data_IF_931001134206
#
_entry.id   IF_931001134206
#
_cell.length_a   1.000
_cell.length_b   1.000
_cell.length_c   1.000
_cell.angle_alpha   90.00
_cell.angle_beta   90.00
_cell.angle_gamma   90.00
#
_symmetry.space_group_name_H-M   'P 1'
#
loop_
_entity.id
_entity.type
_entity.pdbx_description
1 polymer ?
#
# COMPACT_ATOMS: atom_id res chain seq x y z
N UNK A 1 -35.96 13.46 -19.24
CA UNK A 1 -35.46 14.35 -20.59
C UNK A 1 -34.68 15.41 -20.41
N UNK A 2 -34.89 16.24 -19.32
CA UNK A 2 -34.89 17.59 -19.16
C UNK A 2 -32.73 17.29 -18.55
N UNK A 3 -32.10 16.41 -17.84
CA UNK A 3 -30.89 16.12 -17.48
C UNK A 3 -30.05 15.91 -19.14
N UNK A 4 -30.49 15.04 -20.17
CA UNK A 4 -29.74 15.01 -20.83
C UNK A 4 -29.63 16.26 -22.00
N UNK A 5 -28.62 16.29 -23.41
CA UNK A 5 -28.62 16.96 -23.88
C UNK A 5 -29.01 16.42 -25.35
N UNK A 6 -29.63 15.38 -25.46
CA UNK A 6 -29.96 15.25 -27.13
C UNK A 6 -31.59 14.47 -26.24
N UNK A 7 -31.84 14.10 -27.57
CA UNK A 7 -33.11 13.09 -27.32
C UNK A 7 -32.97 11.73 -27.54
N UNK A 8 -31.54 11.15 -27.29
CA UNK A 8 -31.34 9.86 -26.95
C UNK A 8 -31.27 10.10 -25.52
N UNK A 9 -32.16 8.98 -24.79
CA UNK A 9 -31.90 8.40 -23.61
C UNK A 9 -31.34 6.92 -23.02
N UNK A 10 -30.40 6.58 -22.45
CA UNK A 10 -30.34 5.03 -21.46
C UNK A 10 -30.86 5.24 -20.64
N UNK A 11 -31.64 4.09 -20.56
CA UNK A 11 -32.32 3.25 -20.14
C UNK A 11 -31.52 2.07 -19.23
N UNK A 12 -30.67 1.69 -18.43
CA UNK A 12 -30.61 1.12 -18.10
C UNK A 12 -31.33 -0.14 -16.89
N UNK A 13 -31.56 -0.97 -17.84
CA UNK A 13 -32.62 -1.75 -17.48
C UNK A 13 -32.23 -3.30 -16.33
N UNK A 14 -31.65 -3.31 -15.25
CA UNK A 14 -31.27 -4.05 -14.75
C UNK A 14 -30.82 -3.72 -13.41
N UNK A 15 -30.24 -4.88 -12.07
CA UNK A 15 -29.67 -4.34 -11.13
C UNK A 15 -28.38 -5.15 -10.66
N UNK A 16 -28.42 -5.34 -9.16
CA UNK A 16 -27.48 -6.48 -8.68
C UNK A 16 -28.03 -7.64 -8.92
N UNK A 17 -26.79 -8.44 -9.87
CA UNK A 17 -27.43 -10.28 -10.07
C UNK A 17 -28.82 -10.36 -11.31
N UNK A 18 -29.66 -9.16 -11.33
CA UNK A 18 -30.75 -9.52 -11.95
C UNK A 18 -30.14 -10.22 -13.12
N UNK A 19 -31.08 -10.94 -13.88
CA UNK A 19 -31.63 -11.45 -15.33
C UNK A 19 -30.82 -12.91 -15.00
N UNK A 20 -31.02 -13.41 -14.17
CA UNK A 20 -30.90 -14.67 -14.19
C UNK A 20 -32.13 -15.83 -14.32
N UNK A 21 -33.19 -14.95 -14.19
CA UNK A 21 -34.41 -15.38 -15.05
C UNK A 21 -35.11 -14.58 -16.17
N UNK A 22 -33.64 -14.32 -17.10
CA UNK A 22 -33.46 -13.81 -18.34
C UNK A 22 -35.92 -13.43 -18.87
N UNK A 23 -36.58 -14.77 -19.41
CA UNK A 23 -37.33 -14.26 -19.98
C UNK A 23 -38.47 -13.85 -18.97
N UNK A 24 -38.69 -13.44 -17.51
CA UNK A 24 -39.77 -12.65 -16.89
C UNK A 24 -39.26 -10.94 -17.62
N UNK A 25 -37.70 -10.73 -17.77
CA UNK A 25 -37.32 -9.17 -17.93
C UNK A 25 -38.10 -8.79 -19.21
N UNK A 26 -37.37 -9.20 -20.12
CA UNK A 26 -37.49 -9.47 -21.66
C UNK A 26 -38.75 -9.61 -22.12
N UNK A 27 -39.43 -10.31 -21.66
CA UNK A 27 -40.78 -10.18 -22.12
C UNK A 27 -42.16 -9.08 -21.14
N UNK A 28 -41.93 -8.41 -20.22
CA UNK A 28 -42.02 -7.10 -19.80
C UNK A 28 -41.21 -6.33 -20.62
N UNK A 29 -40.32 -6.25 -20.67
CA UNK A 29 -40.06 -5.35 -21.68
C UNK A 29 -40.34 -5.20 -23.11
N UNK A 30 -40.63 -6.04 -23.64
CA UNK A 30 -41.09 -6.38 -25.22
C UNK A 30 -42.47 -5.86 -25.17
N UNK A 31 -43.25 -6.30 -24.03
CA UNK A 31 -44.83 -5.78 -23.94
C UNK A 31 -44.31 -4.35 -23.63
N UNK A 32 -43.76 -3.28 -22.84
CA UNK A 32 -43.31 -1.85 -22.99
C UNK A 32 -42.91 -1.46 -23.98
N UNK A 33 -42.25 -1.46 -24.76
CA UNK A 33 -41.62 -1.30 -26.07
C UNK A 33 -42.92 -1.29 -26.80
N UNK A 34 -43.16 -2.54 -27.14
CA UNK A 34 -44.99 -2.77 -28.06
C UNK A 34 -45.37 -1.75 -27.39
N UNK A 35 -46.78 -1.28 -26.40
CA UNK A 35 -47.35 -0.09 -25.96
C UNK A 35 -46.89 0.48 -26.22
N UNK A 36 -45.71 1.10 -25.29
CA UNK A 36 -44.90 2.58 -25.73
C UNK A 36 -45.12 3.18 -27.49
N UNK A 37 -44.63 2.19 -27.95
CA UNK A 37 -44.94 2.79 -29.66
C UNK A 37 -45.84 2.89 -30.27
N UNK A 38 -46.70 1.82 -29.52
CA UNK A 38 -48.04 2.25 -30.01
C UNK A 38 -48.70 3.41 -30.13
N UNK A 39 -48.75 4.20 -29.19
CA UNK A 39 -48.84 5.16 -28.70
C UNK A 39 -48.59 6.67 -29.78
N UNK A 40 -47.50 6.35 -30.21
CA UNK A 40 -47.35 7.30 -32.06
C UNK A 40 -47.99 7.08 -32.62
N UNK A 41 -49.78 6.25 -32.69
CA UNK A 41 -50.69 6.85 -33.39
C UNK A 41 -51.33 7.74 -32.58
N UNK A 42 -50.95 7.93 -31.56
CA UNK A 42 -51.84 8.74 -30.81
C UNK A 42 -50.96 10.37 -30.03
N UNK A 43 -49.62 10.47 -31.32
CA UNK A 43 -49.51 11.70 -30.95
C UNK A 43 -47.93 11.70 -30.55
N UNK A 44 -47.94 10.37 -29.57
CA UNK A 44 -46.36 10.74 -28.77
C UNK A 44 -44.89 10.70 -29.93
N UNK A 45 -44.39 11.20 -29.22
CA UNK A 45 -42.65 11.39 -30.17
C UNK A 45 -42.12 10.49 -29.36
N UNK A 46 -42.32 9.63 -28.43
CA UNK A 46 -41.20 8.45 -28.25
C UNK A 46 -41.06 7.01 -28.84
N UNK A 47 -39.68 7.01 -28.88
CA UNK A 47 -39.60 5.57 -29.44
C UNK A 47 -38.84 4.83 -28.38
N UNK A 48 -38.79 3.60 -27.86
CA UNK A 48 -38.55 2.69 -27.10
C UNK A 48 -37.97 1.42 -27.82
N UNK A 49 -36.81 1.30 -27.73
CA UNK A 49 -36.20 -0.10 -28.44
C UNK A 49 -34.68 -0.76 -27.48
N UNK A 50 -34.89 -1.81 -27.56
CA UNK A 50 -33.73 -2.59 -27.11
C UNK A 50 -32.65 -2.06 -27.59
N UNK A 51 -31.46 -1.64 -26.44
CA UNK A 51 -29.81 -1.28 -27.05
C UNK A 51 -28.82 -1.63 -26.25
N UNK A 52 -27.29 -0.95 -26.78
CA UNK A 52 -26.66 -1.04 -25.89
C UNK A 52 -25.55 0.01 -25.82
N UNK A 53 -24.70 0.22 -24.72
CA UNK A 53 -24.26 1.14 -24.19
C UNK A 53 -23.26 1.51 -25.95
N UNK A 54 -23.11 1.28 -26.44
CA UNK A 54 -22.75 1.53 -27.92
C UNK A 54 -23.04 1.99 -28.95
N UNK A 55 -24.10 1.68 -29.11
CA UNK A 55 -25.17 1.65 -29.57
C UNK A 55 -25.98 3.30 -29.30
N UNK A 56 -25.96 3.91 -27.98
CA UNK A 56 -26.56 5.11 -27.18
C UNK A 56 -25.02 5.99 -27.68
N UNK A 57 -23.91 5.17 -27.43
CA UNK A 57 -22.81 6.45 -27.40
C UNK A 57 -22.68 6.69 -28.70
N UNK A 58 -22.91 6.45 -30.37
CA UNK A 58 -23.10 6.11 -31.37
C UNK A 58 -23.91 7.25 -31.91
N UNK A 59 -25.19 6.90 -31.49
CA UNK A 59 -26.45 8.53 -31.66
C UNK A 59 -26.25 9.45 -31.23
N UNK A 60 -25.21 9.94 -29.71
CA UNK A 60 -24.89 10.33 -29.29
C UNK A 60 -24.16 11.60 -30.12
N UNK A 61 -22.90 10.61 -31.11
CA UNK A 61 -21.85 11.17 -31.51
C UNK A 61 -22.42 11.82 -32.96
N UNK A 62 -23.17 10.78 -33.40
CA UNK A 62 -24.33 11.62 -34.95
C UNK A 62 -25.29 12.19 -34.56
N UNK A 63 -25.55 12.95 -33.38
CA UNK A 63 -26.56 13.75 -32.87
C UNK A 63 -25.58 15.54 -32.97
N UNK A 64 -24.23 15.21 -33.32
CA UNK A 64 -23.32 16.67 -33.95
C UNK A 64 -23.32 17.65 -33.03
N UNK A 65 -22.78 17.60 -31.75
CA UNK A 65 -23.23 18.30 -30.54
C UNK A 65 -21.75 18.37 -30.24
N UNK A 66 -22.13 19.90 -29.93
CA UNK A 66 -20.76 20.17 -28.82
C UNK A 66 -20.70 19.70 -26.91
N UNK A 67 -19.84 19.30 -26.69
CA UNK A 67 -19.96 18.66 -25.10
C UNK A 67 -19.14 19.88 -24.36
N UNK A 68 -19.50 19.80 -23.14
CA UNK A 68 -18.32 20.33 -22.33
C UNK A 68 -17.38 19.44 -21.22
N UNK A 69 -16.28 20.27 -21.82
CA UNK A 69 -15.18 19.23 -21.15
C UNK A 69 -15.07 18.98 -19.77
N UNK A 70 -13.89 18.68 -19.50
CA UNK A 70 -14.50 18.03 -17.61
C UNK A 70 -12.81 16.96 -17.76
N UNK A 71 -12.16 17.71 -16.27
CA UNK A 71 -10.89 17.41 -16.30
C UNK A 71 -10.02 17.24 -15.11
N UNK A 72 -11.06 17.55 -14.40
CA UNK A 72 -10.69 16.63 -12.84
C UNK A 72 -11.49 15.80 -12.69
N UNK A 73 -10.96 15.04 -11.55
CA UNK A 73 -11.82 13.66 -10.88
C UNK A 73 -13.36 13.62 -10.60
N UNK A 74 -13.71 12.73 -9.80
CA UNK A 74 -15.05 12.43 -9.04
C UNK A 74 -14.94 12.11 -7.93
N UNK A 75 -13.25 12.59 -7.04
CA UNK A 75 -13.05 12.16 -5.62
C UNK A 75 -13.22 13.44 -4.74
N UNK A 76 -14.01 13.29 -3.56
CA UNK A 76 -14.38 12.27 -3.12
C UNK A 76 -15.98 12.15 -3.40
N UNK A 77 -16.73 10.81 -3.74
CA UNK A 77 -18.21 10.53 -3.92
C UNK A 77 -18.55 10.97 -2.58
N UNK A 78 -20.22 11.13 -2.69
CA UNK A 78 -21.09 11.58 -1.31
C UNK A 78 -22.79 10.97 -1.98
N UNK A 79 -23.33 10.22 -1.53
CA UNK A 79 -24.26 9.75 -1.77
C UNK A 79 -25.56 10.90 -0.75
N UNK A 80 -25.35 11.73 0.30
CA UNK A 80 -26.16 12.26 1.01
C UNK A 80 -24.87 13.29 1.85
N UNK A 81 -25.58 13.67 2.67
CA UNK A 81 -24.70 15.18 3.59
C UNK A 81 -23.71 14.60 4.27
N UNK A 82 -24.09 13.23 5.47
CA UNK A 82 -22.97 12.65 6.04
C UNK A 82 -22.52 11.31 5.08
N UNK A 83 -22.73 11.12 4.33
CA UNK A 83 -22.55 9.98 3.91
C UNK A 83 -21.12 9.82 2.51
N UNK A 84 -20.35 10.36 2.89
CA UNK A 84 -18.91 10.60 1.83
C UNK A 84 -17.89 9.58 2.41
N UNK A 85 -17.66 8.66 1.06
CA UNK A 85 -16.93 7.42 0.68
C UNK A 85 -15.93 7.46 0.73
N UNK A 86 -15.61 7.71 1.79
CA UNK A 86 -13.76 8.40 1.97
C UNK A 86 -13.16 7.20 2.95
N UNK A 87 -13.81 6.41 3.90
CA UNK A 87 -13.42 4.91 4.72
C UNK A 87 -12.92 3.70 3.60
N UNK A 88 -13.28 3.76 2.89
CA UNK A 88 -12.65 2.68 2.03
C UNK A 88 -11.43 2.81 1.11
N UNK A 89 -11.10 4.16 1.77
CA UNK A 89 -9.51 4.33 1.26
C UNK A 89 -8.49 4.04 2.16
N UNK A 90 -9.13 3.56 3.25
CA UNK A 90 -8.29 2.93 4.11
C UNK A 90 -8.47 1.82 4.89
N UNK A 91 -9.85 1.28 4.57
CA UNK A 91 -10.41 -0.31 5.03
C UNK A 91 -9.61 -1.00 4.23
N UNK A 92 -9.33 -2.34 5.61
CA UNK A 92 -8.36 -3.46 4.99
C UNK A 92 -7.50 -3.21 4.94
N UNK A 93 -6.08 -2.33 5.56
CA UNK A 93 -5.07 -1.80 4.78
C UNK A 93 -4.06 -3.01 4.67
N UNK A 94 -4.10 -3.62 5.10
CA UNK A 94 -3.48 -4.93 5.42
C UNK A 94 -3.42 -5.81 3.81
N UNK A 95 -4.96 -6.14 3.37
CA UNK A 95 -5.26 -6.51 2.36
C UNK A 95 -4.69 -5.30 1.01
N UNK A 96 -4.89 -4.30 1.24
CA UNK A 96 -4.20 -2.98 0.41
C UNK A 96 -2.43 -3.24 0.27
N UNK A 97 -1.76 -3.17 1.00
CA UNK A 97 -0.60 -3.56 1.31
C UNK A 97 0.10 -5.24 0.95
N UNK A 98 -1.26 -6.20 0.55
CA UNK A 98 -0.66 -7.52 0.54
C UNK A 98 -1.20 -7.55 -1.08
N UNK A 99 -2.32 -7.03 -1.75
CA UNK A 99 -2.17 -7.03 -3.31
C UNK A 99 -1.49 -5.87 -3.56
N UNK A 100 -0.32 -5.08 -3.57
CA UNK A 100 0.65 -4.06 -4.24
C UNK A 100 1.89 -5.15 -4.05
N UNK A 101 1.72 -5.69 -2.94
CA UNK A 101 3.11 -6.93 -2.75
C UNK A 101 3.17 -7.93 -3.60
N UNK A 102 1.84 -8.74 -3.89
CA UNK A 102 2.07 -9.39 -5.07
C UNK A 102 1.85 -8.73 -6.22
N UNK A 103 1.12 -7.60 -6.65
CA UNK A 103 1.37 -7.02 -7.92
C UNK A 103 2.85 -7.35 -8.26
N UNK A 104 3.69 -6.74 -7.52
CA UNK A 104 5.27 -6.50 -7.45
C UNK A 104 6.01 -7.88 -8.10
N UNK A 105 5.24 -8.92 -7.09
CA UNK A 105 5.79 -10.52 -7.06
C UNK A 105 5.64 -10.90 -8.96
N UNK A 106 3.96 -10.46 -8.99
CA UNK A 106 3.62 -10.83 -10.52
C UNK A 106 4.65 -9.90 -11.44
N UNK A 107 5.05 -8.83 -11.50
CA UNK A 107 5.24 -8.07 -12.77
C UNK A 107 6.96 -8.79 -12.64
N UNK A 108 7.76 -9.19 -11.75
CA UNK A 108 9.24 -9.56 -11.02
C UNK A 108 9.35 -11.04 -11.89
N UNK A 109 8.11 -11.43 -11.76
CA UNK A 109 8.00 -13.32 -12.13
C UNK A 109 7.71 -13.11 -13.82
N UNK A 110 7.10 -11.94 -14.36
CA UNK A 110 6.61 -11.81 -15.73
C UNK A 110 8.26 -11.40 -16.51
N UNK A 111 9.09 -10.59 -15.66
CA UNK A 111 10.28 -10.05 -16.06
C UNK A 111 10.94 -11.40 -16.19
N UNK A 112 11.23 -12.26 -15.59
CA UNK A 112 12.32 -13.30 -15.45
C UNK A 112 11.64 -14.39 -16.32
N UNK A 113 10.26 -14.40 -16.29
CA UNK A 113 9.97 -15.86 -17.31
C UNK A 113 10.08 -15.25 -18.42
N UNK A 114 10.06 -14.30 -19.09
CA UNK A 114 10.33 -13.23 -20.40
C UNK A 114 11.97 -13.87 -20.59
N UNK A 115 12.61 -13.38 -19.69
CA UNK A 115 13.92 -13.09 -19.77
C UNK A 115 14.71 -14.71 -19.48
N UNK A 116 14.33 -15.45 -18.88
CA UNK A 116 14.77 -16.64 -18.98
C UNK A 116 14.08 -17.84 -20.22
N UNK A 117 13.16 -17.14 -20.71
CA UNK A 117 12.29 -17.81 -21.73
C UNK A 117 11.49 -18.83 -20.51
N UNK A 118 11.00 -19.09 -19.67
CA UNK A 118 10.00 -20.25 -18.79
C UNK A 118 8.88 -20.82 -19.77
N UNK A 119 8.07 -19.91 -20.63
CA UNK A 119 6.81 -20.31 -21.48
C UNK A 119 5.65 -20.54 -20.31
N UNK A 120 6.30 -20.10 -18.91
CA UNK A 120 5.18 -20.72 -17.53
C UNK A 120 3.79 -19.38 -17.86
N UNK A 121 3.43 -18.71 -19.44
CA UNK A 121 2.28 -17.74 -18.86
C UNK A 121 1.07 -18.67 -18.27
N UNK A 122 0.68 -19.98 -18.70
CA UNK A 122 -0.31 -20.44 -18.22
C UNK A 122 -0.18 -20.72 -16.56
N UNK A 123 1.05 -21.25 -16.08
CA UNK A 123 1.06 -21.19 -14.68
C UNK A 123 1.44 -19.87 -13.97
N UNK A 124 1.34 -19.14 -14.39
CA UNK A 124 1.13 -17.60 -13.93
C UNK A 124 -0.25 -17.08 -14.09
N UNK A 125 -1.43 -17.66 -14.60
CA UNK A 125 -2.56 -17.47 -14.65
C UNK A 125 -3.26 -17.25 -13.38
N UNK A 126 -3.27 -17.75 -12.32
CA UNK A 126 -3.63 -18.11 -10.77
C UNK A 126 -3.39 -16.68 -10.26
N UNK A 127 -2.06 -16.38 -10.44
CA UNK A 127 -1.50 -15.48 -9.62
C UNK A 127 -2.03 -14.15 -10.66
N UNK A 128 -2.28 -13.91 -11.96
CA UNK A 128 -2.56 -13.02 -13.08
C UNK A 128 -4.22 -12.92 -12.74
N UNK A 129 -4.82 -14.18 -12.15
CA UNK A 129 -6.65 -13.95 -12.09
C UNK A 129 -6.78 -13.63 -10.80
N UNK A 130 -6.13 -14.14 -9.66
CA UNK A 130 -6.16 -13.28 -7.93
C UNK A 130 -6.03 -12.18 -8.23
N UNK A 131 -4.78 -11.75 -8.50
CA UNK A 131 -4.70 -10.06 -9.05
C UNK A 131 -5.65 -8.98 -10.17
N UNK A 132 -6.33 -9.43 -10.62
CA UNK A 132 -7.62 -9.33 -11.69
C UNK A 132 -8.76 -9.21 -10.38
N UNK A 133 -9.28 -10.08 -9.68
CA UNK A 133 -9.84 -10.24 -8.83
C UNK A 133 -9.91 -8.97 -7.54
N UNK A 134 -8.44 -9.04 -6.96
CA UNK A 134 -8.42 -8.12 -6.42
C UNK A 134 -8.57 -6.65 -6.63
N UNK A 135 -8.43 -6.45 -8.09
CA UNK A 135 -9.03 -4.99 -8.12
C UNK A 135 -10.58 -4.95 -8.28
N UNK A 136 -11.67 -5.85 -8.10
CA UNK A 136 -13.04 -5.52 -8.03
C UNK A 136 -13.50 -4.68 -6.90
N UNK A 137 -14.14 -3.79 -7.35
CA UNK A 137 -14.56 -2.46 -6.34
C UNK A 137 -15.20 -2.70 -4.86
N UNK A 138 -15.26 -3.93 -4.39
CA UNK A 138 -15.33 -4.77 -3.02
C UNK A 138 -14.16 -5.30 -2.70
N UNK A 139 -13.38 -5.48 -3.45
CA UNK A 139 -12.14 -6.16 -3.32
C UNK A 139 -11.08 -5.22 -2.85
N UNK A 140 -10.11 -4.55 -3.65
CA UNK A 140 -9.13 -3.70 -2.85
C UNK A 140 -9.58 -2.26 -2.09
N UNK A 141 -10.64 -2.23 -2.07
CA UNK A 141 -11.80 -1.01 -0.95
C UNK A 141 -11.47 -1.40 0.25
N UNK A 142 -11.93 -2.88 0.48
CA UNK A 142 -12.11 -3.15 1.74
C UNK A 142 -13.73 -3.03 2.22
N UNK A 143 -14.70 -3.47 1.40
CA UNK A 143 -15.98 -3.02 1.77
C UNK A 143 -16.64 -4.16 1.19
N UNK A 144 -16.23 -5.82 1.36
CA UNK A 144 -16.39 -7.13 1.58
C UNK A 144 -17.14 -7.36 3.03
N UNK A 145 -17.41 -8.24 2.93
CA UNK A 145 -17.73 -9.51 4.49
C UNK A 145 -15.75 -9.93 4.71
N UNK A 146 -16.12 -10.28 6.04
CA UNK A 146 -14.50 -11.14 6.42
C UNK A 146 -14.10 -12.03 5.86
N UNK A 147 -15.11 -13.08 5.51
CA UNK A 147 -14.96 -14.37 4.66
C UNK A 147 -14.72 -13.97 3.78
N UNK A 148 -14.63 -13.25 2.52
CA UNK A 148 -14.51 -12.68 1.42
C UNK A 148 -13.30 -12.39 1.05
N UNK A 149 -13.02 -11.52 2.60
CA UNK A 149 -11.35 -10.87 2.64
C UNK A 149 -10.34 -11.93 2.93
N UNK A 150 -10.90 -13.14 3.11
CA UNK A 150 -10.17 -14.06 3.10
C UNK A 150 -10.09 -14.87 2.62
N UNK A 151 -10.84 -14.59 1.26
CA UNK A 151 -10.68 -15.50 -0.06
C UNK A 151 -9.88 -14.92 -0.67
N UNK A 152 -9.79 -13.48 -1.00
CA UNK A 152 -8.92 -12.75 -1.89
C UNK A 152 -7.71 -12.78 -1.28
N UNK A 153 -7.37 -13.05 0.09
CA UNK A 153 -5.85 -13.07 0.67
C UNK A 153 -5.25 -14.69 0.22
N UNK A 154 -6.48 -15.45 0.67
CA UNK A 154 -6.06 -16.92 0.10
C UNK A 154 -5.30 -17.06 -1.00
N UNK A 155 -6.30 -16.24 -2.42
CA UNK A 155 -5.92 -16.42 -3.89
C UNK A 155 -4.57 -15.85 -3.78
N UNK A 156 -4.70 -14.69 -3.53
CA UNK A 156 -2.86 -13.95 -3.66
C UNK A 156 -1.92 -14.63 -2.67
N UNK A 157 -2.04 -15.26 -2.13
CA UNK A 157 -1.06 -16.18 -1.21
C UNK A 157 -0.81 -17.70 -2.36
N UNK A 158 -2.04 -17.98 -2.68
CA UNK A 158 -2.31 -19.49 -3.56
C UNK A 158 -1.21 -18.88 -4.89
N UNK A 159 -1.28 -18.15 -5.33
CA UNK A 159 -0.91 -17.49 -6.64
C UNK A 159 0.83 -17.01 -6.39
N UNK A 160 0.79 -16.48 -5.05
CA UNK A 160 2.54 -16.51 -4.95
C UNK A 160 2.86 -17.59 -5.03
N UNK A 161 2.96 -18.79 -4.11
CA UNK A 161 3.72 -20.37 -4.25
C UNK A 161 3.53 -20.53 -5.50
N UNK A 162 2.59 -20.04 -6.46
CA UNK A 162 2.97 -21.09 -8.25
C UNK A 162 4.32 -19.79 -8.84
N UNK A 163 4.12 -18.38 -8.42
CA UNK A 163 4.62 -17.68 -8.65
C UNK A 163 6.67 -17.98 -8.57
N UNK A 164 6.56 -18.44 -7.15
CA UNK A 164 7.55 -19.15 -6.39
C UNK A 164 7.98 -20.43 -7.17
N UNK A 165 7.59 -20.55 -7.84
CA UNK A 165 8.13 -21.88 -8.88
C UNK A 165 8.52 -21.56 -10.52
N UNK A 166 7.89 -20.39 -10.82
CA UNK A 166 8.39 -19.97 -12.32
C UNK A 166 9.87 -19.40 -11.84
N UNK A 167 10.07 -18.43 -10.89
CA UNK A 167 10.75 -17.70 -10.40
C UNK A 167 12.22 -18.77 -10.35
N UNK A 168 12.29 -19.89 -9.49
CA UNK A 168 12.89 -21.09 -9.11
C UNK A 168 13.34 -21.29 -10.83
N UNK A 169 12.25 -21.76 -11.59
CA UNK A 169 12.83 -22.20 -13.01
C UNK A 169 13.42 -21.01 -14.28
N UNK A 170 13.28 -19.85 -13.60
CA UNK A 170 13.71 -18.77 -14.49
C UNK A 170 15.51 -18.89 -13.57
N UNK A 171 15.35 -18.54 -12.93
CA UNK A 171 17.20 -19.39 -12.17
C UNK A 171 17.72 -20.00 -12.49
N UNK A 172 17.57 -21.29 -12.36
CA UNK A 172 17.72 -22.26 -12.87
C UNK A 172 17.96 -22.33 -14.42
N UNK A 173 17.68 -21.36 -14.96
CA UNK A 173 18.34 -21.48 -16.57
C UNK A 173 19.49 -20.05 -16.72
N UNK A 174 19.09 -19.02 -15.49
CA UNK A 174 19.96 -17.76 -15.62
C UNK A 174 21.46 -17.87 -14.77
N UNK A 175 21.22 -18.96 -13.48
CA UNK A 175 22.27 -19.20 -12.84
C UNK A 175 23.51 -19.70 -13.51
N UNK A 176 24.94 -19.22 -13.77
CA UNK A 176 25.90 -19.93 -14.22
C UNK A 176 25.55 -21.41 -13.94
N UNK A 177 25.92 -22.40 -15.21
CA UNK A 177 26.23 -23.62 -14.64
C UNK A 177 27.46 -24.04 -15.31
N UNK A 178 28.28 -24.41 -14.00
CA UNK A 178 29.59 -25.16 -13.78
C UNK A 178 29.08 -26.85 -13.68
N UNK A 179 30.22 -27.99 -14.64
CA UNK A 179 30.12 -28.98 -14.31
C UNK A 179 30.15 -29.44 -12.96
N UNK A 180 30.82 -28.45 -12.22
CA UNK A 180 30.55 -29.07 -10.77
C UNK A 180 30.37 -28.27 -9.97
N UNK A 181 29.34 -27.29 -10.15
CA UNK A 181 28.74 -26.46 -9.12
C UNK A 181 27.25 -27.94 -8.67
N UNK A 182 27.08 -27.86 -7.89
CA UNK A 182 25.84 -28.00 -6.82
C UNK A 182 24.75 -27.85 -7.85
N UNK A 183 23.67 -28.91 -7.90
CA UNK A 183 22.24 -28.86 -7.75
C UNK A 183 21.82 -27.36 -7.28
N UNK A 184 21.38 -26.57 -8.20
CA UNK A 184 20.69 -25.14 -7.72
C UNK A 184 19.22 -25.33 -6.63
N UNK A 185 19.79 -25.02 -5.41
CA UNK A 185 18.57 -25.51 -4.17
C UNK A 185 17.13 -24.71 -4.67
N UNK A 186 16.43 -25.29 -4.60
CA UNK A 186 14.75 -24.53 -4.67
C UNK A 186 14.90 -23.02 -3.71
N UNK A 187 14.76 -21.88 -4.30
CA UNK A 187 14.70 -20.42 -3.57
C UNK A 187 13.16 -20.45 -2.71
N UNK A 188 13.23 -19.74 -2.18
CA UNK A 188 11.92 -19.27 -1.25
C UNK A 188 12.05 -17.62 -1.58
N UNK A 189 10.79 -17.15 -1.36
CA UNK A 189 10.57 -15.64 -0.52
C UNK A 189 10.27 -15.39 0.88
N UNK A 190 11.15 -14.51 1.13
CA UNK A 190 10.94 -14.18 2.65
C UNK A 190 9.60 -13.22 2.56
N UNK A 191 8.37 -13.66 2.54
CA UNK A 191 7.16 -13.11 2.72
C UNK A 191 6.77 -12.66 3.89
N UNK A 192 7.13 -12.96 4.90
CA UNK A 192 6.86 -12.13 6.22
C UNK A 192 8.71 -11.22 6.74
N UNK A 193 9.06 -10.99 6.10
CA UNK A 193 10.31 -9.35 5.69
C UNK A 193 9.69 -8.43 6.74
N UNK A 194 8.22 -7.98 6.36
CA UNK A 194 7.83 -6.53 7.25
C UNK A 194 7.65 -7.16 8.56
N UNK A 195 7.80 -8.67 9.16
CA UNK A 195 7.76 -8.86 10.62
C UNK A 195 8.89 -9.14 10.81
N UNK A 196 9.73 -8.66 10.19
CA UNK A 196 11.85 -9.02 10.22
C UNK A 196 11.48 -10.89 10.58
N UNK A 197 11.01 -11.32 9.53
CA UNK A 197 11.04 -12.79 9.95
C UNK A 197 11.17 -13.54 8.65
N UNK A 198 11.87 -14.52 8.44
CA UNK A 198 12.09 -15.33 7.29
C UNK A 198 12.98 -16.44 8.14
N UNK A 199 11.75 -17.64 8.15
CA UNK A 199 11.56 -18.74 8.57
C UNK A 199 13.15 -20.32 7.57
N UNK A 200 12.66 -19.82 6.35
CA UNK A 200 13.71 -20.47 5.54
C UNK A 200 15.19 -20.26 6.28
N UNK A 201 15.61 -19.25 6.54
CA UNK A 201 16.75 -18.70 7.07
C UNK A 201 17.68 -18.83 8.04
N UNK A 202 16.31 -19.24 9.22
CA UNK A 202 16.64 -18.91 10.65
C UNK A 202 17.45 -20.42 11.07
N UNK A 203 18.48 -20.21 11.74
CA UNK A 203 19.50 -21.47 12.06
C UNK A 203 20.34 -21.52 10.99
N UNK A 204 20.29 -21.54 9.98
CA UNK A 204 21.24 -21.91 8.95
C UNK A 204 22.46 -21.83 9.38
N UNK A 205 23.73 -22.06 9.18
CA UNK A 205 24.61 -21.84 8.90
C UNK A 205 25.64 -20.93 7.64
N UNK A 206 24.90 -21.52 6.68
CA UNK A 206 25.44 -20.89 5.41
C UNK A 206 23.89 -20.75 4.44
N UNK A 207 23.65 -19.88 4.38
CA UNK A 207 22.41 -19.54 3.44
C UNK A 207 22.85 -18.20 2.10
N UNK A 208 21.96 -17.90 1.21
CA UNK A 208 22.63 -17.52 0.06
C UNK A 208 21.07 -16.04 -0.11
N UNK A 209 21.34 -15.08 0.02
CA UNK A 209 20.32 -14.23 -0.40
C UNK A 209 20.12 -13.54 -2.51
N UNK A 210 19.39 -14.09 -3.07
CA UNK A 210 19.56 -13.42 -4.50
C UNK A 210 18.39 -11.98 -4.28
N UNK A 211 18.98 -10.91 -4.54
CA UNK A 211 18.04 -9.76 -5.07
C UNK A 211 18.08 -9.60 -6.03
N UNK A 212 17.04 -9.03 -7.10
CA UNK A 212 16.82 -8.56 -8.19
C UNK A 212 16.12 -7.21 -8.40
N UNK A 213 16.11 -6.47 -9.15
CA UNK A 213 16.04 -4.94 -9.01
C UNK A 213 15.17 -5.44 -10.59
N UNK A 214 13.92 -4.75 -10.35
CA UNK A 214 12.92 -4.80 -11.54
C UNK A 214 12.66 -2.84 -11.97
N UNK A 215 13.76 -2.79 -11.77
CA UNK A 215 13.95 -1.16 -12.52
C UNK A 215 14.94 -1.33 -13.87
N UNK A 216 14.67 -0.18 -14.57
CA UNK A 216 15.64 -0.24 -16.08
C UNK A 216 16.91 0.86 -15.71
N UNK A 217 17.00 1.25 -14.21
CA UNK A 217 18.10 1.81 -13.81
C UNK A 217 18.94 0.93 -13.00
N UNK A 218 20.10 1.17 -12.63
CA UNK A 218 21.04 0.75 -11.50
C UNK A 218 20.28 0.96 -10.66
N UNK A 219 20.47 0.26 -8.94
CA UNK A 219 20.12 0.69 -7.90
C UNK A 219 21.08 0.53 -6.78
N UNK A 220 21.27 1.57 -5.63
CA UNK A 220 22.28 0.97 -4.96
C UNK A 220 20.45 1.67 -3.78
N UNK A 221 20.83 0.38 -2.59
CA UNK A 221 19.91 0.61 -1.36
C UNK A 221 20.44 -0.07 -0.38
N UNK A 222 19.88 -0.11 0.79
CA UNK A 222 20.64 -1.16 2.14
C UNK A 222 19.33 -2.14 2.39
N UNK A 223 20.03 -3.35 2.36
CA UNK A 223 18.87 -4.46 2.65
C UNK A 223 19.00 -4.69 3.95
N UNK A 224 18.09 -4.93 4.88
CA UNK A 224 17.80 -5.72 5.70
C UNK A 224 17.52 -7.21 5.66
N UNK A 225 18.30 -8.18 6.82
CA UNK A 225 17.88 -9.31 6.63
C UNK A 225 17.94 -10.27 7.76
N UNK A 226 17.19 -10.11 8.51
CA UNK A 226 16.72 -11.02 10.10
C UNK A 226 17.22 -12.51 10.47
N UNK A 227 18.30 -12.00 11.57
CA UNK A 227 19.43 -13.08 11.55
C UNK A 227 19.33 -13.50 13.13
N UNK A 228 19.55 -14.68 13.42
CA UNK A 228 19.65 -14.93 14.79
C UNK A 228 21.15 -14.79 15.69
N UNK A 229 22.15 -14.83 14.89
CA UNK A 229 23.26 -14.49 14.66
C UNK A 229 24.22 -14.29 13.79
N UNK A 230 25.43 -13.48 13.88
CA UNK A 230 25.95 -12.54 13.23
C UNK A 230 26.99 -13.41 11.97
N UNK A 231 27.38 -13.24 10.65
CA UNK A 231 27.16 -13.21 9.33
C UNK A 231 28.33 -12.66 8.50
N UNK A 232 29.61 -13.16 8.11
CA UNK A 232 29.80 -12.25 7.73
C UNK A 232 29.11 -12.62 6.13
N UNK A 233 29.30 -11.21 5.51
CA UNK A 233 28.49 -11.26 4.00
C UNK A 233 29.30 -10.97 3.14
N UNK A 234 29.12 -12.13 1.53
CA UNK A 234 29.96 -11.87 0.47
C UNK A 234 29.19 -10.97 -0.47
N UNK A 235 29.43 -10.60 -1.19
CA UNK A 235 29.75 -10.44 -2.27
C UNK A 235 29.09 -10.78 -3.66
N UNK A 236 28.73 -11.04 -5.01
CA UNK A 236 29.14 -11.97 -6.05
C UNK A 236 30.24 -12.23 -6.13
N UNK A 237 31.30 -11.41 -6.17
CA UNK A 237 32.77 -11.83 -6.44
C UNK A 237 33.76 -12.41 -5.51
N UNK A 238 32.81 -12.31 -4.28
CA UNK A 238 33.73 -13.09 -3.36
C UNK A 238 34.16 -12.24 -2.24
N UNK A 239 34.13 -10.58 -2.28
CA UNK A 239 34.51 -10.03 -1.19
C UNK A 239 33.34 -9.74 -0.23
N UNK A 240 34.12 -9.75 0.96
CA UNK A 240 33.81 -9.26 2.02
C UNK A 240 33.21 -8.31 2.37
N UNK A 241 31.65 -7.58 2.12
CA UNK A 241 30.93 -6.47 2.60
C UNK A 241 31.01 -6.27 4.35
N UNK A 242 31.12 -4.86 3.89
CA UNK A 242 30.83 -4.15 5.22
C UNK A 242 29.18 -4.46 5.93
N UNK A 243 28.93 -4.42 6.92
CA UNK A 243 28.24 -5.14 7.47
C UNK A 243 27.91 -4.45 8.84
N UNK A 244 26.33 -4.35 9.11
CA UNK A 244 26.23 -3.52 11.26
C UNK A 244 24.74 -4.58 11.30
N UNK A 245 24.90 -4.68 12.59
CA UNK A 245 23.99 -5.60 13.59
C UNK A 245 23.37 -4.48 14.16
N UNK A 246 22.00 -4.85 13.80
CA UNK A 246 21.25 -3.72 14.51
C UNK A 246 20.21 -4.63 15.07
N UNK A 247 19.91 -4.34 16.01
CA UNK A 247 18.30 -4.87 17.02
C UNK A 247 17.21 -4.28 16.55
N UNK A 248 16.01 -5.39 16.19
CA UNK A 248 14.96 -5.70 15.97
C UNK A 248 13.92 -4.88 16.96
N UNK A 249 12.86 -3.92 16.85
CA UNK A 249 12.58 -3.08 17.62
C UNK A 249 11.48 -3.90 18.50
N UNK A 250 10.96 -3.64 19.97
CA UNK A 250 10.35 -4.18 20.26
C UNK A 250 8.94 -4.06 19.59
N UNK A 251 8.66 -3.74 19.28
CA UNK A 251 6.93 -3.31 18.42
C UNK A 251 7.13 -4.34 17.23
N UNK A 252 7.85 -4.32 17.22
CA UNK A 252 8.60 -5.68 15.70
C UNK A 252 8.60 -7.02 16.40
N UNK A 253 8.96 -6.64 17.12
CA UNK A 253 9.31 -8.12 17.99
C UNK A 253 7.98 -8.90 18.77
N UNK A 254 7.05 -7.72 19.20
CA UNK A 254 5.76 -8.03 19.64
C UNK A 254 4.66 -7.96 18.71
N UNK A 255 4.68 -8.30 17.50
CA UNK A 255 3.49 -8.54 16.48
C UNK A 255 3.31 -9.89 16.29
N UNK A 256 1.70 -9.96 16.74
CA UNK A 256 0.80 -11.12 16.47
C UNK A 256 0.93 -11.94 15.47
N UNK A 257 1.64 -13.44 15.74
CA UNK A 257 2.29 -14.43 14.36
C UNK A 257 3.44 -14.55 14.36
N UNK A 258 4.29 -13.04 14.73
CA UNK A 258 5.85 -13.57 15.22
C UNK A 258 6.65 -14.32 15.68
N UNK A 259 7.43 -15.55 15.22
CA UNK A 259 8.26 -16.20 16.30
C UNK A 259 9.30 -15.09 16.41
N UNK A 260 9.89 -15.43 18.30
CA UNK A 260 10.62 -14.48 18.51
C UNK A 260 12.06 -15.05 18.80
N UNK A 261 12.43 -15.78 17.15
CA UNK A 261 13.45 -16.68 16.66
C UNK A 261 15.11 -15.40 16.60
N UNK A 262 14.26 -14.33 15.92
CA UNK A 262 15.55 -13.72 15.58
C UNK A 262 15.17 -12.17 16.38
N UNK A 263 16.20 -11.41 16.90
CA UNK A 263 16.57 -10.43 17.88
C UNK A 263 17.18 -8.99 17.01
N UNK A 264 17.92 -9.37 15.99
CA UNK A 264 18.84 -8.47 14.92
C UNK A 264 18.32 -8.74 13.79
N UNK A 265 18.80 -7.51 12.76
CA UNK A 265 19.32 -7.70 11.28
C UNK A 265 20.20 -7.57 11.08
N UNK A 266 20.83 -7.89 9.76
CA UNK A 266 22.26 -7.28 9.39
C UNK A 266 21.90 -6.18 8.35
N UNK A 267 22.57 -5.51 8.21
CA UNK A 267 22.37 -4.38 7.19
C UNK A 267 23.67 -4.05 6.38
N UNK A 268 23.44 -3.94 5.25
CA UNK A 268 24.62 -4.09 4.20
C UNK A 268 23.81 -3.56 2.80
N UNK A 269 24.96 -2.57 1.97
CA UNK A 269 24.85 -1.67 1.27
C UNK A 269 24.89 -2.48 0.07
N UNK A 270 23.94 -2.73 -1.34
CA UNK A 270 23.70 -3.63 -2.46
C UNK A 270 23.65 -2.48 -3.33
N UNK A 271 24.33 -2.54 -4.70
CA UNK A 271 24.31 -2.34 -5.69
C UNK A 271 23.59 -3.25 -6.78
N UNK A 272 22.67 -2.99 -7.56
CA UNK A 272 21.84 -4.15 -8.37
C UNK A 272 21.96 -3.37 -9.38
N UNK A 273 22.33 -4.19 -11.00
CA UNK A 273 22.45 -3.87 -12.64
C UNK A 273 20.67 -3.65 -12.89
N UNK A 274 20.49 -2.80 -13.85
CA UNK A 274 19.42 -2.36 -14.46
C UNK A 274 18.42 -3.60 -14.78
N UNK A 275 17.35 -4.22 -14.58
CA UNK A 275 16.48 -5.70 -14.80
C UNK A 275 17.41 -6.74 -14.53
N UNK A 276 18.58 -6.89 -13.43
CA UNK A 276 19.38 -8.08 -13.09
C UNK A 276 19.14 -8.03 -11.73
N UNK A 277 19.97 -9.11 -11.32
CA UNK A 277 20.33 -9.59 -10.00
C UNK A 277 21.51 -9.64 -9.78
N UNK A 278 21.76 -10.06 -7.87
CA UNK A 278 22.92 -10.62 -7.18
C UNK A 278 22.88 -11.50 -6.54
N UNK A 279 23.44 -12.02 -6.21
CA UNK A 279 23.57 -13.26 -5.22
C UNK A 279 24.31 -13.17 -3.91
N UNK A 280 24.71 -12.99 -2.69
CA UNK A 280 25.00 -12.72 -1.67
C UNK A 280 25.14 -13.56 -0.96
N UNK A 281 26.05 -14.30 -0.50
CA UNK A 281 26.26 -15.03 0.22
C UNK A 281 26.64 -14.92 2.10
N UNK A 282 26.02 -15.43 2.91
CA UNK A 282 25.85 -15.69 4.48
C UNK A 282 26.16 -16.61 4.82
N UNK A 283 27.98 -16.41 5.52
CA UNK A 283 28.17 -17.78 5.92
C UNK A 283 28.66 -17.48 8.03
N UNK A 284 28.28 -17.99 8.90
CA UNK A 284 27.88 -17.67 10.24
C UNK A 284 29.20 -17.49 10.91
N UNK A 285 29.74 -16.48 11.75
CA UNK A 285 30.62 -16.22 12.03
C UNK A 285 30.90 -17.08 13.57
N UNK A 286 32.61 -17.24 13.51
CA UNK A 286 32.59 -18.06 14.53
C UNK A 286 32.63 -17.44 15.92
N UNK A 287 32.60 -17.93 17.26
CA UNK A 287 31.96 -17.81 18.58
C UNK A 287 33.11 -16.82 18.89
N UNK A 288 34.66 -16.72 18.30
CA UNK A 288 35.51 -16.23 19.02
C UNK A 288 35.86 -14.69 18.10
N UNK A 289 34.96 -14.63 16.75
CA UNK A 289 34.72 -13.53 16.09
C UNK A 289 33.79 -12.48 16.35
N UNK A 290 32.92 -12.70 17.48
CA UNK A 290 31.65 -12.67 17.81
C UNK A 290 32.20 -11.15 18.40
N UNK A 291 33.36 -10.68 19.30
CA UNK A 291 33.55 -10.28 20.34
C UNK A 291 34.12 -8.66 19.65
N UNK A 292 34.22 -7.93 18.02
CA UNK A 292 34.55 -6.76 17.96
C UNK A 292 33.00 -5.70 18.26
N UNK A 293 33.57 -4.90 19.09
CA UNK A 293 32.76 -3.92 19.93
C UNK A 293 31.70 -3.27 18.58
N UNK A 294 30.53 -3.51 18.70
CA UNK A 294 29.70 -2.71 17.74
C UNK A 294 29.58 -1.20 17.75
N UNK A 295 29.89 -1.01 16.79
CA UNK A 295 30.20 0.61 16.11
C UNK A 295 28.68 1.41 16.57
N UNK A 296 27.47 0.40 16.55
CA UNK A 296 26.27 0.72 16.81
C UNK A 296 26.15 1.13 18.23
N UNK A 297 25.68 2.61 18.02
CA UNK A 297 25.46 3.38 19.39
C UNK A 297 24.11 3.00 19.82
N UNK A 298 23.56 2.70 20.89
CA UNK A 298 22.22 2.95 21.07
C UNK A 298 21.74 3.89 22.47
N UNK A 299 20.69 4.98 22.24
CA UNK A 299 20.63 6.07 22.88
C UNK A 299 18.97 5.89 23.47
N UNK A 300 18.87 6.71 24.77
CA UNK A 300 16.44 5.94 25.25
C UNK A 300 16.60 7.41 25.93
N UNK A 301 15.75 7.96 25.40
CA UNK A 301 14.83 9.15 26.18
C UNK A 301 16.05 10.34 26.44
N UNK A 302 16.62 10.73 25.15
CA UNK A 302 17.66 11.57 24.67
C UNK A 302 17.74 12.49 23.43
N UNK A 303 17.92 13.61 23.13
CA UNK A 303 18.04 14.56 21.91
C UNK A 303 18.42 13.32 20.60
N UNK A 304 17.86 13.40 19.39
CA UNK A 304 18.30 12.02 18.42
C UNK A 304 18.32 13.10 16.79
N UNK A 305 19.34 13.14 16.72
CA UNK A 305 19.74 13.81 15.25
C UNK A 305 20.26 12.75 14.44
N UNK A 306 19.01 12.17 13.17
CA UNK A 306 19.71 11.53 12.19
C UNK A 306 20.49 12.46 11.06
N UNK A 307 21.59 12.10 10.56
CA UNK A 307 22.19 12.71 9.87
C UNK A 307 23.16 12.02 8.81
N UNK A 308 22.82 12.18 7.23
CA UNK A 308 23.54 11.74 6.35
C UNK A 308 24.50 12.87 5.36
N UNK A 309 24.59 12.77 4.06
CA UNK A 309 25.34 13.87 3.68
C UNK A 309 24.44 15.06 2.67
N UNK A 310 22.92 14.26 3.00
CA UNK A 310 21.93 15.07 2.43
C UNK A 310 20.65 15.71 3.08
N UNK A 311 20.65 14.91 4.53
CA UNK A 311 19.23 15.12 5.41
C UNK A 311 19.80 15.03 6.64
N UNK A 312 19.12 15.97 7.66
CA UNK A 312 19.45 16.05 8.84
C UNK A 312 18.03 16.11 9.57
N UNK A 313 17.24 15.14 10.46
CA UNK A 313 16.55 14.97 11.08
C UNK A 313 16.42 15.12 12.72
N UNK A 314 15.61 16.40 13.34
CA UNK A 314 16.17 16.20 14.62
C UNK A 314 14.92 16.06 15.70
N UNK A 315 15.28 15.18 16.48
CA UNK A 315 13.83 15.26 17.57
C UNK A 315 14.33 15.42 19.18
N UNK A 316 13.72 15.79 19.88
CA UNK A 316 13.89 16.03 21.53
C UNK A 316 14.22 14.89 22.00
N UNK A 317 14.50 14.86 23.61
CA UNK A 317 14.48 14.12 24.35
C UNK A 317 13.04 13.47 24.38
N UNK A 318 11.77 14.08 24.30
CA UNK A 318 10.68 13.42 23.97
C UNK A 318 10.11 12.82 22.85
N UNK A 319 11.07 12.33 21.73
CA UNK A 319 10.44 12.29 20.48
C UNK A 319 9.95 12.58 19.97
N UNK A 320 9.51 14.05 20.31
CA UNK A 320 9.17 14.68 19.14
C UNK A 320 9.85 15.22 18.27
N UNK A 321 9.24 15.29 16.88
CA UNK A 321 9.88 15.51 15.53
C UNK A 321 9.94 16.87 15.39
N UNK A 322 10.86 17.71 15.50
CA UNK A 322 10.90 19.15 15.45
C UNK A 322 11.68 19.45 13.93
N UNK A 323 12.44 19.11 13.38
CA UNK A 323 12.71 19.85 11.96
C UNK A 323 13.37 18.75 10.85
N UNK A 324 12.88 18.60 9.68
CA UNK A 324 13.64 17.66 8.75
C UNK A 324 14.38 19.17 7.99
N UNK A 325 15.96 19.13 7.76
CA UNK A 325 16.28 19.71 6.73
C UNK A 325 17.45 19.19 5.55
N UNK A 326 16.97 19.30 4.47
CA UNK A 326 17.98 19.43 3.35
C UNK A 326 18.81 19.92 3.26
N UNK A 327 20.14 19.25 3.67
CA UNK A 327 21.41 20.15 3.32
C UNK A 327 21.99 20.33 2.26
N UNK A 328 21.72 19.90 1.09
CA UNK A 328 22.23 20.17 -0.18
C UNK A 328 21.38 21.52 -0.43
N UNK A 329 20.01 21.60 -0.32
CA UNK A 329 19.72 23.64 -0.76
C UNK A 329 19.80 24.40 0.54
N UNK A 330 19.78 23.90 1.76
CA UNK A 330 20.09 24.85 3.02
C UNK A 330 18.66 24.99 3.52
N UNK A 331 17.63 24.34 2.91
CA UNK A 331 16.19 24.00 3.37
C UNK A 331 15.53 23.49 4.70
N UNK A 332 15.18 23.74 5.29
CA UNK A 332 14.33 22.78 6.26
C UNK A 332 12.70 23.34 6.63
N UNK A 333 12.23 21.71 7.25
CA UNK A 333 10.86 22.32 7.28
C UNK A 333 10.82 22.30 9.19
N UNK A 334 9.93 23.34 9.81
CA UNK A 334 9.98 23.00 11.05
C UNK A 334 8.71 22.41 11.67
N UNK A 335 8.24 21.03 12.42
CA UNK A 335 7.28 20.35 12.79
C UNK A 335 6.67 21.30 14.21
N UNK A 336 5.58 21.51 13.82
CA UNK A 336 4.86 22.20 14.78
C UNK A 336 4.66 20.37 16.03
N UNK A 337 4.07 19.90 15.24
CA UNK A 337 3.52 18.80 15.50
C UNK A 337 3.67 17.56 14.58
N UNK A 338 3.95 16.04 15.00
CA UNK A 338 4.24 14.95 14.35
C UNK A 338 3.29 13.64 15.65
N UNK A 339 2.55 12.82 14.67
CA UNK A 339 2.33 11.76 15.85
C UNK A 339 0.70 11.06 15.03
N UNK A 340 0.36 10.06 15.79
CA UNK A 340 -0.59 9.18 16.08
C UNK A 340 -1.76 10.45 16.81
N UNK A 341 -2.87 10.37 15.62
CA UNK A 341 -4.25 10.45 16.46
C UNK A 341 -5.62 9.76 15.71
N UNK A 342 -6.32 9.54 16.26
CA UNK A 342 -8.08 9.23 16.28
C UNK A 342 -9.25 9.79 15.90
N UNK A 343 -9.94 9.25 15.01
CA UNK A 343 -11.77 9.83 14.97
C UNK A 343 -12.10 8.81 15.95
N UNK A 344 -13.18 9.29 16.61
CA UNK A 344 -13.90 8.62 16.85
C UNK A 344 -14.93 8.77 15.90
N UNK A 345 -15.07 7.63 15.42
CA UNK A 345 -16.60 7.05 14.55
C UNK A 345 -17.84 7.52 15.04
N UNK A 346 -18.70 8.28 14.45
CA UNK A 346 -20.03 8.41 14.43
C UNK A 346 -20.82 7.03 14.65
N UNK A 347 -21.48 6.87 15.48
CA UNK A 347 -22.36 5.39 16.03
C UNK A 347 -23.78 6.30 15.84
N UNK A 348 -24.17 5.70 14.15
CA UNK A 348 -25.27 5.65 13.50
C UNK A 348 -26.04 4.58 13.69
N UNK A 349 -27.13 4.80 13.15
CA UNK A 349 -27.80 3.70 13.25
C UNK A 349 -28.46 3.01 11.73
N UNK A 350 -28.12 4.10 10.65
CA UNK A 350 -28.79 3.71 9.28
C UNK A 350 -30.48 4.30 9.04
N UNK A 351 -31.11 4.87 10.23
CA UNK A 351 -32.51 4.56 9.99
C UNK A 351 -33.05 5.81 9.10
N UNK A 352 -32.31 6.59 9.25
CA UNK A 352 -32.42 8.19 8.27
C UNK A 352 -30.48 8.73 7.56
N UNK A 353 -30.67 9.15 6.67
CA UNK A 353 -29.34 10.07 6.53
C UNK A 353 -28.39 10.82 7.69
N UNK A 354 -29.38 11.55 8.63
CA UNK A 354 -28.77 12.17 9.93
C UNK A 354 -28.23 11.09 10.59
N UNK A 355 -28.19 9.79 10.84
CA UNK A 355 -27.70 8.43 11.36
C UNK A 355 -27.08 7.39 10.87
N UNK A 356 -26.34 8.17 9.72
CA UNK A 356 -25.34 7.53 8.70
C UNK A 356 -24.43 7.09 9.97
N UNK A 357 -23.92 5.99 10.15
CA UNK A 357 -22.80 5.40 11.13
C UNK A 357 -21.03 5.72 10.00
N UNK A 358 -20.09 5.72 10.76
CA UNK A 358 -18.44 5.18 9.96
C UNK A 358 -18.74 3.87 9.49
N UNK A 359 -18.45 3.57 8.94
CA UNK A 359 -17.80 1.93 8.40
C UNK A 359 -16.98 2.16 6.99
N UNK A 360 -17.02 0.71 6.95
CA UNK A 360 -16.40 0.36 5.36
C UNK A 360 -16.04 1.35 4.14
N UNK A 361 -17.23 1.67 3.73
CA UNK A 361 -17.37 2.84 3.02
C UNK A 361 -17.40 4.24 3.46
N UNK A 362 -17.74 4.36 4.30
CA UNK A 362 -18.46 6.17 5.09
C UNK A 362 -17.55 6.74 5.87
N UNK A 363 -16.80 7.20 5.56
CA UNK A 363 -15.75 8.04 7.04
C UNK A 363 -16.52 9.11 7.50
N UNK A 364 -16.96 9.04 8.60
CA UNK A 364 -18.06 9.89 9.23
C UNK A 364 -17.72 9.87 10.67
N UNK A 365 -16.54 11.13 10.98
CA UNK A 365 -15.70 11.44 12.57
C UNK A 365 -16.89 11.58 13.56
N UNK A 366 -16.94 11.49 14.44
CA UNK A 366 -17.73 12.00 15.28
C UNK A 366 -17.94 13.92 15.80
N UNK A 367 -16.25 13.96 15.84
CA UNK A 367 -15.74 15.51 15.95
C UNK A 367 -14.70 15.75 14.52
N UNK A 368 -14.72 17.00 14.08
CA UNK A 368 -13.86 17.15 13.17
C UNK A 368 -12.40 17.57 13.86
N UNK A 369 -11.87 17.36 15.40
CA UNK A 369 -10.63 17.03 15.49
C UNK A 369 -10.62 15.46 16.22
N UNK A 370 -9.29 15.10 15.64
CA UNK A 370 -9.12 13.64 16.37
C UNK A 370 -8.43 14.23 17.75
N UNK A 371 -8.18 13.22 18.07
CA UNK A 371 -7.76 12.65 19.76
C UNK A 371 -6.68 12.27 19.31
N UNK A 372 -5.80 12.56 20.70
CA UNK A 372 -3.79 11.93 20.43
C UNK A 372 -4.23 10.57 20.63
N UNK A 373 -3.35 9.73 20.28
CA UNK A 373 -3.22 8.00 20.74
C UNK A 373 -2.64 7.81 21.78
N UNK A 374 -1.56 9.27 22.22
CA UNK A 374 -0.88 9.12 23.25
C UNK A 374 -0.57 10.86 23.33
N UNK A 375 -0.43 11.08 25.27
CA UNK A 375 0.15 12.02 25.10
C UNK A 375 1.56 12.45 25.72
N UNK A 376 2.03 10.93 25.71
CA UNK A 376 3.58 10.19 26.48
C UNK A 376 3.90 9.96 25.06
N UNK A 377 5.47 9.63 24.89
CA UNK A 377 6.13 8.83 23.91
C UNK A 377 7.65 8.64 24.67
N UNK A 378 8.17 7.37 23.98
CA UNK A 378 9.70 7.24 24.16
C UNK A 378 10.41 7.82 23.06
N UNK A 379 11.89 7.55 23.18
CA UNK A 379 12.24 7.56 21.75
C UNK A 379 13.66 6.73 22.17
N UNK A 380 13.94 5.96 21.16
CA UNK A 380 15.24 5.01 21.09
C UNK A 380 15.88 5.62 19.58
N UNK A 381 16.87 6.41 20.05
CA UNK A 381 18.22 6.39 19.13
C UNK A 381 19.48 5.33 18.83
N UNK A 382 19.01 4.74 17.37
CA UNK A 382 19.85 4.17 17.02
C UNK A 382 20.88 4.51 16.11
N UNK A 383 22.10 4.21 15.90
CA UNK A 383 23.26 5.39 15.39
C UNK A 383 24.42 4.06 15.03
N UNK A 384 23.88 3.62 13.37
CA UNK A 384 24.94 2.76 12.73
C UNK A 384 25.15 3.76 11.74
N UNK A 385 26.45 2.94 11.20
CA UNK A 385 27.17 3.77 9.94
C UNK A 385 25.78 3.73 8.33
N UNK A 386 25.36 2.53 8.48
CA UNK A 386 25.17 2.71 7.38
C UNK A 386 23.55 3.01 7.50
N UNK A 387 22.54 3.42 8.55
CA UNK A 387 21.64 3.52 8.97
C UNK A 387 21.49 4.42 10.50
N UNK A 388 20.86 4.89 10.36
CA UNK A 388 20.41 5.76 11.93
C UNK A 388 18.83 5.74 12.19
N UNK A 389 18.36 5.52 12.98
CA UNK A 389 17.16 5.10 13.47
C UNK A 389 16.42 5.79 14.52
N UNK A 390 15.83 6.80 14.68
CA UNK A 390 14.44 7.04 15.90
C UNK A 390 13.42 6.37 15.61
N UNK A 391 13.24 4.89 16.73
CA UNK A 391 12.09 4.79 17.17
C UNK A 391 11.32 5.46 18.20
N UNK A 392 9.92 5.91 17.89
CA UNK A 392 9.53 6.55 18.82
C UNK A 392 8.42 5.68 19.25
N UNK A 393 8.01 5.48 20.76
CA UNK A 393 6.75 4.27 20.60
C UNK A 393 6.05 5.37 21.52
N UNK A 394 4.39 5.59 21.13
CA UNK A 394 3.75 6.29 21.77
C UNK A 394 2.86 5.46 22.80
N UNK A 395 2.83 4.07 22.79
CA UNK A 395 2.11 2.99 23.14
C UNK A 395 2.23 1.78 23.20
N UNK A 396 1.77 1.03 23.79
CA UNK A 396 1.93 -1.05 23.52
C UNK A 396 1.10 -1.32 22.43
N UNK A 397 0.58 -0.08 21.38
CA UNK A 397 -0.01 -0.65 20.53
C UNK A 397 0.22 0.18 19.15
N UNK A 398 0.95 1.48 19.40
CA UNK A 398 1.50 1.98 18.13
C UNK A 398 2.83 2.40 18.73
N UNK A 399 3.55 2.71 17.52
CA UNK A 399 5.39 2.83 16.96
C UNK A 399 5.74 3.37 16.01
N UNK A 400 6.53 4.09 15.81
CA UNK A 400 6.87 4.38 14.44
C UNK A 400 8.75 4.23 14.52
N UNK A 401 9.58 4.05 13.30
CA UNK A 401 10.15 3.99 13.25
C UNK A 401 11.07 4.74 12.13
N UNK A 402 11.57 5.88 12.29
CA UNK A 402 11.99 7.11 11.23
C UNK A 402 13.49 6.28 11.03
N UNK A 403 13.76 6.28 9.91
CA UNK A 403 15.55 5.91 9.54
C UNK A 403 15.81 6.68 8.50
N UNK A 404 17.13 6.78 8.91
CA UNK A 404 17.77 7.67 7.43
C UNK A 404 19.45 7.07 7.05
N UNK A 405 19.20 6.45 5.82
CA UNK A 405 20.41 5.62 5.43
C UNK A 405 21.54 6.42 5.02
N UNK A 406 23.01 5.97 4.66
CA UNK A 406 23.73 6.38 4.41
C UNK A 406 23.64 6.61 2.67
N UNK A 407 23.84 7.63 2.37
CA UNK A 407 23.52 8.42 0.76
C UNK A 407 22.27 8.40 0.43
N UNK A 408 21.34 8.08 1.51
CA UNK A 408 19.71 8.47 1.48
C UNK A 408 19.06 9.83 1.06
N UNK A 409 18.79 10.33 -0.37
CA UNK A 409 17.97 11.25 -0.26
C UNK A 409 16.48 11.63 0.23
N UNK A 410 15.88 10.51 1.45
CA UNK A 410 15.17 10.65 1.78
C UNK A 410 14.76 10.02 3.18
N UNK A 411 13.57 10.12 3.76
CA UNK A 411 13.65 9.77 5.26
C UNK A 411 12.39 8.42 4.83
N UNK A 412 12.66 7.34 5.39
CA UNK A 412 11.98 5.94 5.81
C UNK A 412 11.22 6.45 6.83
N UNK A 413 10.15 6.35 6.74
CA UNK A 413 8.97 6.01 8.06
C UNK A 413 7.98 5.01 8.25
N UNK A 414 8.11 4.03 9.07
CA UNK A 414 7.84 2.43 9.31
C UNK A 414 6.70 2.94 10.08
N UNK A 415 5.75 2.59 10.40
CA UNK A 415 4.42 2.14 11.61
C UNK A 415 4.20 1.16 12.00
N UNK A 416 3.90 0.96 13.12
CA UNK A 416 3.19 -0.54 13.37
C UNK A 416 2.00 -0.14 14.50
N UNK A 417 1.21 0.03 14.18
CA UNK A 417 -0.45 0.66 14.87
C UNK A 417 -1.70 -1.07 15.15
N UNK A 418 -1.25 -1.60 15.91
CA UNK A 418 -2.50 -2.32 16.29
C UNK A 418 -2.03 -3.53 17.33
N UNK A 419 -3.03 -4.23 18.29
CA UNK A 419 -4.41 -4.16 17.85
C UNK A 419 -4.94 -2.83 18.43
N UNK A 420 -6.26 -2.21 17.58
CA UNK A 420 -6.67 -0.75 18.07
C UNK A 420 -7.35 -1.45 19.12
N UNK A 421 -7.49 -0.32 20.21
CA UNK A 421 -7.73 -0.62 20.96
C UNK A 421 -9.54 -0.28 20.89
N UNK A 422 -10.93 -1.55 21.26
CA UNK A 422 -12.18 -1.16 21.01
C UNK A 422 -13.09 -1.81 22.14
N UNK A 423 -12.29 -2.15 23.39
CA UNK A 423 -12.96 -2.92 24.25
C UNK A 423 -13.81 -1.89 24.76
N UNK A 424 -13.89 -0.09 24.70
CA UNK A 424 -14.57 0.40 24.89
C UNK A 424 -16.15 0.60 24.20
N UNK A 425 -16.48 0.02 23.38
CA UNK A 425 -17.33 0.30 22.07
C UNK A 425 -16.99 1.61 21.64
N UNK A 426 -15.96 1.82 21.21
CA UNK A 426 -15.91 3.27 20.75
C UNK A 426 -14.54 2.79 19.31
N UNK A 427 -15.53 3.04 17.92
CA UNK A 427 -14.68 2.77 16.97
C UNK A 427 -13.50 3.91 16.97
N UNK A 428 -12.28 3.36 16.56
CA UNK A 428 -10.96 4.32 16.57
C UNK A 428 -10.82 4.21 14.85
N UNK A 429 -10.51 5.64 14.06
CA UNK A 429 -9.74 5.52 12.97
C UNK A 429 -8.67 6.43 12.93
N UNK A 430 -7.25 5.55 12.98
CA UNK A 430 -5.75 5.87 13.34
C UNK A 430 -5.35 6.43 12.14
N UNK A 431 -4.99 7.66 12.11
CA UNK A 431 -4.19 8.97 11.25
C UNK A 431 -3.03 9.18 12.12
N UNK A 432 -2.15 9.26 10.90
CA UNK A 432 -1.00 9.54 11.05
C UNK A 432 -0.76 10.97 10.94
N UNK A 433 -0.41 12.22 11.60
CA UNK A 433 -0.44 13.63 11.11
C UNK A 433 0.74 14.26 11.42
N UNK A 434 0.98 15.43 10.43
CA UNK A 434 2.23 15.75 10.29
C UNK A 434 2.14 17.31 10.36
N UNK A 435 2.11 18.65 11.11
CA UNK A 435 1.92 19.65 11.36
C UNK A 435 2.41 20.60 11.49
N UNK A 436 3.04 21.46 10.24
CA UNK A 436 4.41 21.87 9.82
C UNK A 436 4.03 23.43 9.64
N UNK A 437 5.11 24.15 9.42
CA UNK A 437 5.17 25.64 9.22
C UNK A 437 5.26 26.05 8.03
N UNK A 438 4.77 25.10 7.03
CA UNK A 438 4.35 25.53 5.00
C UNK A 438 3.06 26.30 5.49
N UNK A 439 3.13 27.02 4.62
CA UNK A 439 1.95 28.17 4.12
C UNK A 439 1.16 27.33 2.88
N UNK A 440 0.47 26.48 2.90
CA UNK A 440 0.20 25.54 1.91
C UNK A 440 -1.33 26.44 1.13
N UNK A 441 -1.98 27.21 1.66
CA UNK A 441 -3.17 27.90 1.28
C UNK A 441 -4.28 27.36 1.19
N UNK A 442 -4.21 26.23 1.94
CA UNK A 442 -5.47 25.01 1.99
C UNK A 442 -5.65 24.22 1.04
N UNK A 443 -4.33 23.79 0.04
CA UNK A 443 -3.95 23.46 -1.20
C UNK A 443 -3.05 22.02 -0.67
N UNK A 444 -3.25 21.24 -1.10
CA UNK A 444 -2.64 20.36 -0.79
C UNK A 444 -2.52 19.47 -2.56
N UNK A 445 -1.57 17.93 -2.42
CA UNK A 445 -1.71 17.13 -3.86
C UNK A 445 -2.24 15.79 -3.49
N UNK A 446 -2.32 14.97 -4.51
CA UNK A 446 -2.84 13.67 -4.20
C UNK A 446 -2.79 13.18 -5.49
N UNK A 447 -1.72 11.73 -5.64
CA UNK A 447 -1.57 10.64 -7.31
C UNK A 447 -3.25 10.37 -7.08
N UNK A 448 -3.30 10.02 -8.60
CA UNK A 448 -4.65 9.26 -9.62
C UNK A 448 -4.16 8.17 -9.87
N UNK A 449 -4.00 7.09 -8.94
CA UNK A 449 -3.46 5.92 -9.37
C UNK A 449 -2.26 5.65 -9.50
N UNK A 450 -1.34 6.29 -8.57
CA UNK A 450 0.08 6.14 -9.14
C UNK A 450 0.65 6.80 -9.73
N UNK A 451 -0.18 7.17 -10.87
CA UNK A 451 -0.01 8.11 -11.80
C UNK A 451 0.40 9.66 -11.93
N UNK A 452 -0.72 10.73 -12.45
CA UNK A 452 -0.68 12.06 -12.35
C UNK A 452 -1.23 12.64 -10.81
N UNK A 453 -0.39 13.91 -10.53
CA UNK A 453 -0.36 14.05 -9.40
C UNK A 453 -1.87 15.34 -9.54
N UNK A 454 -2.37 15.56 -9.05
CA UNK A 454 -3.99 16.29 -8.50
C UNK A 454 -4.13 17.34 -7.45
N UNK A 455 -3.76 18.79 -8.30
CA UNK A 455 -4.19 19.87 -6.98
C UNK A 455 -5.52 19.89 -6.31
N UNK A 456 -5.53 19.74 -5.13
CA UNK A 456 -6.72 19.14 -3.93
C UNK A 456 -6.58 21.07 -3.61
N UNK A 457 -8.16 21.20 -3.15
CA UNK A 457 -8.23 22.27 -1.91
C UNK A 457 -9.71 22.05 -1.33
N UNK A 458 -8.89 22.22 0.02
CA UNK A 458 -9.94 22.14 1.37
C UNK A 458 -11.49 22.66 0.88
N UNK A 459 -12.01 22.22 1.24
CA UNK A 459 -13.45 22.41 1.35
C UNK A 459 -14.22 23.24 -0.17
N UNK A 460 -13.38 22.90 -1.07
CA UNK A 460 -13.63 23.35 -2.54
C UNK A 460 -14.25 22.10 -3.58
N UNK A 461 -14.86 22.32 -4.44
CA UNK A 461 -15.07 21.96 -5.45
C UNK A 461 -15.33 22.99 -7.09
N UNK A 462 -14.35 22.62 -8.07
CA UNK A 462 -14.31 23.23 -9.33
C UNK A 462 -15.61 23.67 -10.33
N UNK A 463 -17.06 22.26 -9.88
CA UNK A 463 -17.71 22.21 -10.62
C UNK A 463 -19.11 22.19 -9.60
N UNK A 464 -19.08 22.69 -8.71
CA UNK A 464 -20.22 22.94 -8.01
C UNK A 464 -20.44 23.59 -6.69
N UNK A 465 -20.75 24.50 -6.03
CA UNK A 465 -20.88 25.29 -4.78
C UNK A 465 -21.06 23.86 -3.94
N UNK A 466 -19.74 24.04 -2.52
CA UNK A 466 -19.60 22.79 -1.84
C UNK A 466 -20.18 23.81 -0.52
N UNK A 467 -20.85 22.81 0.63
CA UNK A 467 -21.13 23.17 1.93
C UNK A 467 -20.50 21.70 2.65
N UNK A 468 -19.87 22.70 3.57
CA UNK A 468 -19.06 21.34 4.29
C UNK A 468 -20.30 21.36 5.54
N UNK A 469 -20.29 19.68 5.79
CA UNK A 469 -21.36 19.33 6.44
C UNK A 469 -21.06 18.85 8.15
N UNK A 470 -19.69 18.64 7.68
CA UNK A 470 -19.24 17.78 9.08
C UNK A 470 -18.23 19.22 10.01
N UNK A 471 -18.88 19.56 11.01
CA UNK A 471 -17.77 20.58 11.62
C UNK A 471 -17.03 19.98 13.39
#
# INVERSE_FOLDING_TARGET
AAGYATNHIIMTFGDDFNFENADEYFKNLDKLIKYVNAQQANGSNVNVFYSTSSCYLYALNKADRSWKSKTDDFFPYAHHPHGFWTGYFSSRAALKRYERHANNILQVTRHLNAFANTNARNTLFPLSEAMGVAQHHDALSGTEKQAVAFDYAQRLSEGIQVAEGVINQAYAKLLPKDSQSPPIQFQFLCQLSNISQCLGIEGQERFTVTLWNPLIHQVTQHIRVPVRTDYTVRDPTGETLFTELVPISQAVQNIPGRTRLTQKQIIFKVTLPALGFNTYYFEKKPDQEKNEKSSVKITHNEECTLKNQHLRVDFDDQGNLHQIVNLDRSIGVQFKSQGFYWYQGFAGNNSRPEFQPSGAYIFRPLSSDPQPVSTTRSITCIKAESVQTAIVTFNNWASQEISLYDGGEHVEIEWTVGPIPINDNIGKEIILRYDTDIQSQSKYYTDANGREVLERKRDYRPTWNYTAVET
#
